data_IF_262520332595
#
_entry.id   IF_262520332595
#
_cell.length_a   1.000
_cell.length_b   1.000
_cell.length_c   1.000
_cell.angle_alpha   90.00
_cell.angle_beta   90.00
_cell.angle_gamma   90.00
#
_symmetry.space_group_name_H-M   'P 1'
#
loop_
_entity.id
_entity.type
_entity.pdbx_description
1 polymer ?
#
# COMPACT_ATOMS: atom_id res chain seq x y z
N UNK A 1 1.29 0.63 -15.10
CA UNK A 1 1.20 0.65 -13.68
C UNK A 1 0.77 -0.77 -13.61
N UNK A 2 1.15 -1.44 -12.76
CA UNK A 2 1.11 -3.28 -12.74
C UNK A 2 0.31 -3.29 -11.25
N UNK A 3 -0.39 -4.06 -11.63
CA UNK A 3 -1.03 -4.66 -10.23
C UNK A 3 -1.19 -6.44 -10.34
N UNK A 4 -1.26 -7.21 -9.47
CA UNK A 4 -1.33 -8.58 -9.74
C UNK A 4 -1.88 -9.37 -8.61
N UNK A 5 -3.03 -9.49 -8.23
CA UNK A 5 -2.95 -10.90 -7.19
C UNK A 5 -2.42 -11.66 -7.34
N UNK A 6 -2.17 -12.26 -5.87
CA UNK A 6 -1.23 -13.36 -6.01
C UNK A 6 -1.91 -14.34 -4.56
N UNK A 7 -2.58 -14.79 -4.53
CA UNK A 7 -3.68 -15.38 -3.30
C UNK A 7 -4.50 -14.30 -2.53
N UNK A 8 -4.33 -13.81 -1.49
CA UNK A 8 -4.80 -12.54 -1.08
C UNK A 8 -3.93 -11.49 -0.57
N UNK A 9 -3.08 -11.38 -1.25
CA UNK A 9 -1.91 -10.99 -1.74
C UNK A 9 -2.09 -9.71 -2.91
N UNK A 10 -2.08 -8.32 -3.08
CA UNK A 10 -2.53 -7.49 -3.82
C UNK A 10 -0.42 -7.40 -4.43
N UNK A 11 -0.13 -7.26 -5.16
CA UNK A 11 1.27 -6.72 -5.45
C UNK A 11 1.24 -5.28 -6.45
N UNK A 12 1.84 -4.45 -5.81
CA UNK A 12 1.49 -3.35 -7.01
C UNK A 12 2.68 -2.71 -7.52
N UNK A 13 3.09 -2.10 -8.60
CA UNK A 13 4.44 -1.25 -8.83
C UNK A 13 3.64 0.38 -9.66
N UNK A 14 4.35 1.19 -9.43
CA UNK A 14 3.95 2.58 -10.08
C UNK A 14 5.82 3.15 -10.07
N UNK A 15 5.65 4.00 -11.19
CA UNK A 15 6.92 4.94 -11.00
C UNK A 15 6.81 5.33 -9.72
N UNK A 16 8.02 5.19 -8.76
CA UNK A 16 8.28 5.71 -7.25
C UNK A 16 7.74 4.94 -5.84
N UNK A 17 7.00 3.79 -6.91
CA UNK A 17 6.54 2.93 -5.41
C UNK A 17 6.37 1.81 -6.52
N UNK A 18 6.45 0.73 -5.20
CA UNK A 18 6.42 -0.70 -5.30
C UNK A 18 5.73 -1.33 -3.99
N UNK A 19 4.87 -2.12 -4.31
CA UNK A 19 4.55 -2.69 -2.58
C UNK A 19 3.45 -4.32 -2.45
N UNK A 20 2.87 -4.49 -1.41
CA UNK A 20 2.17 -4.92 -1.26
C UNK A 20 0.57 -4.90 -0.22
N UNK A 21 -0.62 -5.23 -0.82
CA UNK A 21 -1.13 -5.24 0.12
C UNK A 21 -1.58 -6.89 0.42
N UNK A 22 -1.80 -7.39 1.65
CA UNK A 22 -1.86 -8.13 2.26
C UNK A 22 -3.46 -8.65 3.11
N UNK A 23 -4.75 -9.41 2.45
CA UNK A 23 -5.67 -9.24 3.43
C UNK A 23 -5.85 -10.51 4.23
N UNK A 24 -6.18 -10.38 5.10
CA UNK A 24 -6.23 -11.23 6.09
C UNK A 24 -8.08 -11.55 6.64
N UNK A 25 -8.41 -12.06 7.48
CA UNK A 25 -9.99 -12.32 7.63
C UNK A 25 -10.18 -11.00 8.74
N UNK A 26 -9.28 -10.88 9.23
CA UNK A 26 -9.36 -9.26 10.60
C UNK A 26 -8.67 -8.52 10.34
N UNK A 27 -7.24 -8.10 9.32
CA UNK A 27 -6.22 -7.81 9.28
C UNK A 27 -6.04 -7.10 7.94
N UNK A 28 -5.58 -5.91 7.61
CA UNK A 28 -5.00 -5.68 6.19
C UNK A 28 -3.39 -5.06 6.14
N UNK A 29 -2.35 -5.58 6.04
CA UNK A 29 -1.29 -5.30 5.97
C UNK A 29 -0.81 -4.48 4.58
N UNK A 30 -0.21 -3.31 4.91
CA UNK A 30 0.28 -2.89 3.54
C UNK A 30 1.56 -2.78 3.96
N UNK A 31 2.47 -3.10 2.50
CA UNK A 31 4.06 -2.68 2.64
C UNK A 31 4.01 -1.67 1.37
N UNK A 32 4.52 -0.25 1.69
CA UNK A 32 5.23 -0.09 0.57
C UNK A 32 6.29 0.78 0.23
N UNK A 33 7.76 0.38 -0.70
CA UNK A 33 8.65 1.18 -0.90
C UNK A 33 8.78 2.12 -1.54
N UNK A 34 9.33 3.15 -1.00
CA UNK A 34 9.58 4.86 -1.98
C UNK A 34 10.73 4.99 -2.43
N UNK A 35 10.80 4.95 -3.49
CA UNK A 35 11.80 5.40 -4.33
C UNK A 35 12.46 6.61 -3.66
N UNK A 36 13.81 7.18 -4.47
CA UNK A 36 14.19 8.43 -3.10
C UNK A 36 13.31 10.01 -3.70
N UNK A 37 12.95 9.90 -5.22
CA UNK A 37 12.23 10.71 -5.39
C UNK A 37 10.54 10.80 -4.20
N UNK A 38 10.55 10.21 -3.69
CA UNK A 38 8.89 10.12 -2.59
C UNK A 38 9.15 9.94 -1.11
N UNK A 39 10.22 9.72 -1.12
CA UNK A 39 11.11 9.26 0.11
C UNK A 39 10.68 10.32 1.22
N UNK A 40 10.79 11.58 0.90
CA UNK A 40 10.16 12.68 1.74
C UNK A 40 8.62 13.09 1.90
N UNK A 41 8.03 12.66 1.55
CA UNK A 41 6.81 12.38 1.48
C UNK A 41 6.22 11.03 2.29
N UNK A 42 6.82 10.54 2.48
CA UNK A 42 6.56 9.24 3.63
C UNK A 42 5.60 9.35 4.30
N UNK A 43 5.86 10.09 5.35
CA UNK A 43 4.75 10.43 6.32
C UNK A 43 3.33 11.06 5.70
N UNK A 44 3.36 11.31 4.89
CA UNK A 44 1.94 11.78 4.02
C UNK A 44 1.10 10.52 3.35
N UNK A 45 2.27 9.40 2.45
CA UNK A 45 1.53 8.80 2.38
C UNK A 45 1.37 7.35 3.31
N UNK A 46 1.97 7.26 3.95
CA UNK A 46 1.26 6.46 5.36
C UNK A 46 0.27 7.05 6.26
N UNK A 47 -0.03 8.32 5.88
CA UNK A 47 -1.24 8.76 6.41
C UNK A 47 -2.37 8.97 5.78
N UNK A 48 -2.48 8.99 4.12
CA UNK A 48 -3.23 8.24 3.47
C UNK A 48 -3.78 6.90 3.24
N UNK A 49 -2.84 6.27 3.43
CA UNK A 49 -2.92 4.79 3.58
C UNK A 49 -4.02 4.32 4.89
N UNK A 50 -3.52 4.82 5.79
CA UNK A 50 -4.43 4.78 7.34
C UNK A 50 -5.77 5.07 7.23
N UNK A 51 -5.95 6.49 6.56
CA UNK A 51 -7.23 7.16 6.16
C UNK A 51 -7.86 6.18 5.63
N UNK A 52 -7.21 6.13 4.14
CA UNK A 52 -8.24 5.02 3.55
C UNK A 52 -8.13 3.58 3.57
N UNK A 53 -7.55 3.20 4.86
CA UNK A 53 -8.07 1.64 5.40
C UNK A 53 -9.26 1.86 6.57
N UNK A 54 -9.14 3.28 7.17
CA UNK A 54 -10.16 3.88 8.05
C UNK A 54 -11.59 3.51 7.36
N UNK A 55 -11.46 4.20 6.24
CA UNK A 55 -12.60 4.24 5.52
C UNK A 55 -13.38 3.55 5.40
N UNK A 56 -12.24 2.55 4.76
CA UNK A 56 -13.13 0.84 4.06
C UNK A 56 -13.20 -0.08 4.83
N UNK A 57 -12.79 0.16 6.16
CA UNK A 57 -12.63 -1.02 7.08
C UNK A 57 -13.43 -0.85 8.37
N UNK A 58 -14.04 0.78 8.11
CA UNK A 58 -14.58 0.46 9.69
C UNK A 58 -16.40 -0.23 9.83
#
# INVERSE_FOLDING_TARGET
MDSRWDGDTLRFSRSGVKGSIAVAANEVTVHAELGLMLSPLKGMVEDEIRRKLAEHLA
#
